data_IF_454780648370
#
_entry.id   IF_454780648370
#
_cell.length_a   1.000
_cell.length_b   1.000
_cell.length_c   1.000
_cell.angle_alpha   90.00
_cell.angle_beta   90.00
_cell.angle_gamma   90.00
#
_symmetry.space_group_name_H-M   'P 1'
#
loop_
_entity.id
_entity.type
_entity.pdbx_description
1 polymer ?
#
# COMPACT_ATOMS: atom_id res chain seq x y z
N UNK A 1 -41.59 8.98 -3.68
CA UNK A 1 -42.00 7.09 -3.31
C UNK A 1 -42.73 6.79 -2.55
N UNK A 2 -43.12 5.21 -2.96
CA UNK A 2 -44.23 4.59 -2.41
C UNK A 2 -43.80 4.81 -0.94
N UNK A 3 -45.40 5.15 -0.08
CA UNK A 3 -45.41 4.89 1.10
C UNK A 3 -46.11 3.37 1.78
N UNK A 4 -44.86 2.73 2.68
CA UNK A 4 -44.64 1.83 3.29
C UNK A 4 -44.99 1.48 4.27
N UNK A 5 -45.83 0.41 4.85
CA UNK A 5 -46.42 0.02 5.80
C UNK A 5 -45.43 -0.51 7.17
N UNK A 6 -45.33 -0.19 7.81
CA UNK A 6 -44.63 -0.51 8.93
C UNK A 6 -44.88 -1.95 9.69
N UNK A 7 -44.01 -2.90 9.54
CA UNK A 7 -44.11 -3.83 9.69
C UNK A 7 -43.19 -4.52 11.63
N UNK A 8 -44.16 -4.96 11.94
CA UNK A 8 -43.65 -5.36 13.21
C UNK A 8 -44.07 -6.97 14.44
N UNK A 9 -43.38 -7.18 15.16
CA UNK A 9 -43.41 -8.28 16.25
C UNK A 9 -43.05 -9.30 15.44
N UNK A 10 -44.08 -10.64 15.18
CA UNK A 10 -43.90 -11.98 14.36
C UNK A 10 -43.50 -11.41 12.89
N UNK A 11 -44.41 -10.33 12.41
CA UNK A 11 -43.70 -10.13 10.81
C UNK A 11 -42.94 -9.44 10.37
N UNK A 12 -41.92 -8.47 11.33
CA UNK A 12 -40.64 -8.24 11.57
C UNK A 12 -39.42 -9.25 11.61
N UNK A 13 -39.89 -9.96 12.33
CA UNK A 13 -39.23 -11.38 13.06
C UNK A 13 -38.68 -12.16 11.33
N UNK A 14 -39.87 -12.56 11.23
CA UNK A 14 -39.84 -13.73 9.73
C UNK A 14 -39.33 -13.06 8.46
N UNK A 15 -39.57 -11.49 8.24
CA UNK A 15 -39.26 -10.80 7.55
C UNK A 15 -37.68 -10.97 7.74
N UNK A 16 -36.78 -10.44 8.33
CA UNK A 16 -35.52 -10.44 9.01
C UNK A 16 -35.00 -11.91 8.61
N UNK A 17 -35.41 -13.02 9.37
CA UNK A 17 -34.98 -14.55 8.49
C UNK A 17 -35.15 -14.82 7.33
N UNK A 18 -36.01 -14.27 6.02
CA UNK A 18 -36.17 -14.46 5.07
C UNK A 18 -34.94 -13.39 4.34
N UNK A 19 -35.28 -12.28 4.96
CA UNK A 19 -33.99 -11.70 4.24
C UNK A 19 -32.69 -12.25 3.71
N UNK A 20 -31.86 -12.70 4.51
CA UNK A 20 -30.56 -13.40 4.17
C UNK A 20 -30.70 -14.33 2.87
N UNK A 21 -31.84 -14.84 2.22
CA UNK A 21 -32.42 -15.59 1.45
C UNK A 21 -32.26 -15.06 0.20
N UNK A 22 -33.18 -13.74 0.30
CA UNK A 22 -33.36 -12.65 -0.68
C UNK A 22 -32.26 -11.82 -1.02
N UNK A 23 -31.37 -11.25 -0.30
CA UNK A 23 -29.69 -10.82 -0.60
C UNK A 23 -28.70 -11.80 -1.44
N UNK A 24 -28.91 -13.11 -0.92
CA UNK A 24 -28.11 -14.02 -1.82
C UNK A 24 -28.57 -14.42 -3.60
N UNK A 25 -29.95 -14.59 -3.19
CA UNK A 25 -30.36 -14.83 -4.38
C UNK A 25 -30.26 -13.36 -5.69
N UNK A 26 -30.16 -12.67 -5.21
CA UNK A 26 -30.17 -11.18 -5.72
C UNK A 26 -28.65 -10.90 -6.36
N UNK A 27 -27.58 -11.14 -5.43
CA UNK A 27 -26.11 -11.23 -5.80
C UNK A 27 -25.70 -12.35 -6.21
N UNK A 28 -26.32 -13.16 -6.72
CA UNK A 28 -26.32 -14.60 -7.33
C UNK A 28 -27.01 -14.16 -8.99
N UNK A 29 -28.47 -13.04 -9.19
CA UNK A 29 -28.31 -13.08 -10.14
C UNK A 29 -27.71 -11.33 -10.82
N UNK A 30 -27.56 -10.66 -9.73
CA UNK A 30 -26.79 -9.53 -10.39
C UNK A 30 -25.26 -10.09 -11.12
N UNK A 31 -25.13 -11.10 -10.18
CA UNK A 31 -23.37 -11.64 -10.57
C UNK A 31 -23.34 -12.10 -12.31
N UNK A 32 -24.52 -13.09 -12.27
CA UNK A 32 -24.85 -13.65 -13.40
C UNK A 32 -25.00 -12.82 -14.81
N UNK A 33 -25.78 -11.85 -14.36
CA UNK A 33 -25.55 -10.31 -15.40
C UNK A 33 -24.51 -10.14 -15.73
N UNK A 34 -23.99 -9.51 -15.01
CA UNK A 34 -22.28 -9.23 -15.13
C UNK A 34 -21.09 -9.82 -15.43
N UNK A 35 -21.25 -10.95 -15.23
CA UNK A 35 -20.58 -12.27 -16.27
C UNK A 35 -21.07 -12.15 -17.30
N UNK A 36 -22.50 -12.51 -17.73
CA UNK A 36 -22.60 -12.51 -18.94
C UNK A 36 -22.67 -11.24 -19.92
N UNK A 37 -22.54 -10.07 -19.27
CA UNK A 37 -22.34 -8.70 -20.07
C UNK A 37 -20.64 -8.43 -20.49
N UNK A 38 -19.66 -9.64 -19.43
CA UNK A 38 -18.29 -9.52 -19.69
C UNK A 38 -17.69 -10.98 -21.19
N UNK A 39 -18.98 -11.56 -20.56
CA UNK A 39 -18.72 -12.70 -22.11
C UNK A 39 -19.12 -12.11 -23.21
N UNK A 40 -20.27 -11.29 -23.62
CA UNK A 40 -20.47 -10.73 -24.66
C UNK A 40 -19.58 -9.67 -24.73
N UNK A 41 -19.07 -8.86 -24.08
CA UNK A 41 -18.00 -8.10 -24.40
C UNK A 41 -16.43 -8.60 -24.49
N UNK A 42 -16.46 -9.76 -24.33
CA UNK A 42 -15.21 -10.79 -24.78
C UNK A 42 -15.38 -11.16 -26.01
N UNK A 43 -16.41 -11.53 -26.84
CA UNK A 43 -17.16 -11.92 -27.81
C UNK A 43 -16.97 -11.15 -29.03
N UNK A 44 -17.87 -9.87 -28.62
CA UNK A 44 -18.28 -9.22 -29.85
C UNK A 44 -17.84 -7.84 -29.61
N UNK A 45 -16.81 -7.78 -28.53
CA UNK A 45 -15.94 -6.37 -28.46
C UNK A 45 -16.86 -5.34 -28.15
N UNK A 46 -18.16 -5.06 -27.84
CA UNK A 46 -19.36 -4.05 -27.69
C UNK A 46 -19.07 -4.14 -26.18
N UNK A 47 -19.39 -2.92 -25.53
CA UNK A 47 -19.27 -2.61 -24.34
C UNK A 47 -21.31 -2.40 -24.30
N UNK A 48 -22.34 -2.31 -24.90
CA UNK A 48 -23.71 -2.41 -24.42
C UNK A 48 -24.45 -2.57 -23.43
N UNK A 49 -24.23 -3.94 -23.05
CA UNK A 49 -24.53 -4.62 -21.70
C UNK A 49 -24.18 -4.09 -20.64
N UNK A 50 -22.40 -3.87 -20.79
CA UNK A 50 -21.92 -3.56 -19.62
C UNK A 50 -22.16 -2.52 -19.24
N UNK A 51 -22.57 -1.22 -20.06
CA UNK A 51 -23.06 0.11 -20.16
C UNK A 51 -24.57 -0.01 -19.76
N UNK A 52 -25.34 -0.23 -20.13
CA UNK A 52 -26.63 -0.70 -19.82
C UNK A 52 -27.04 -1.44 -18.27
N UNK A 53 -26.06 -2.07 -17.77
CA UNK A 53 -25.94 -2.64 -16.48
C UNK A 53 -24.93 -1.50 -15.71
N UNK A 54 -24.54 -0.81 -15.70
CA UNK A 54 -24.33 0.13 -15.46
C UNK A 54 -24.95 1.17 -15.02
N UNK A 55 -25.67 1.77 -16.12
CA UNK A 55 -26.79 2.80 -15.95
C UNK A 55 -28.10 2.77 -14.90
N UNK A 56 -28.80 1.44 -15.17
CA UNK A 56 -29.47 0.13 -13.99
C UNK A 56 -29.14 0.29 -13.05
N UNK A 57 -27.80 0.28 -12.74
CA UNK A 57 -27.52 0.28 -11.23
C UNK A 57 -27.69 1.14 -10.01
N UNK A 58 -27.81 0.90 -9.21
CA UNK A 58 -27.93 1.96 -7.84
C UNK A 58 -26.46 2.34 -7.68
N UNK A 59 -26.31 3.74 -7.48
CA UNK A 59 -25.30 4.62 -7.67
C UNK A 59 -24.67 4.16 -6.82
N UNK A 60 -24.86 3.42 -5.32
CA UNK A 60 -24.22 2.66 -4.46
C UNK A 60 -23.14 1.27 -4.94
N UNK A 61 -23.85 0.73 -6.01
CA UNK A 61 -23.33 -0.27 -6.52
C UNK A 61 -22.53 -0.01 -7.92
N UNK A 62 -22.95 0.81 -8.16
CA UNK A 62 -22.21 1.64 -9.90
C UNK A 62 -20.56 1.59 -9.30
N UNK A 63 -20.06 1.93 -8.53
CA UNK A 63 -18.69 2.27 -8.05
C UNK A 63 -18.00 0.84 -8.36
N UNK A 64 -17.96 -0.10 -7.60
CA UNK A 64 -17.68 -1.55 -7.47
C UNK A 64 -18.21 -2.10 -8.80
N UNK A 65 -19.03 -2.00 -9.72
CA UNK A 65 -19.56 -2.67 -11.08
C UNK A 65 -18.35 -1.90 -11.59
N UNK A 66 -17.94 -0.82 -11.79
CA UNK A 66 -16.90 -0.21 -12.01
C UNK A 66 -15.30 -0.62 -12.02
N UNK A 67 -15.08 -0.71 -11.16
CA UNK A 67 -14.10 -1.30 -10.52
C UNK A 67 -13.70 -2.92 -11.25
N UNK A 68 -14.72 -3.35 -10.98
CA UNK A 68 -15.03 -4.94 -11.59
C UNK A 68 -14.76 -4.99 -12.79
N UNK A 69 -15.35 -4.74 -13.68
CA UNK A 69 -15.25 -4.50 -14.86
C UNK A 69 -14.49 -3.88 -15.74
N UNK A 70 -13.41 -3.02 -14.63
CA UNK A 70 -12.26 -2.47 -15.40
C UNK A 70 -10.97 -3.27 -15.23
N UNK A 71 -11.10 -4.37 -14.05
CA UNK A 71 -10.14 -5.53 -14.06
C UNK A 71 -10.45 -6.53 -14.72
N UNK A 72 -11.64 -7.53 -14.84
CA UNK A 72 -12.00 -8.34 -15.37
C UNK A 72 -12.75 -8.04 -16.97
N UNK A 73 -12.76 -7.31 -17.74
CA UNK A 73 -12.92 -6.93 -19.01
C UNK A 73 -12.56 -5.79 -19.79
N UNK A 74 -12.44 -6.36 -21.25
CA UNK A 74 -11.70 -5.77 -22.44
C UNK A 74 -12.52 -4.28 -22.36
N UNK A 75 -12.52 -3.49 -21.42
CA UNK A 75 -13.10 -2.21 -21.46
C UNK A 75 -12.08 -0.70 -20.51
N UNK A 76 -12.36 0.22 -20.76
CA UNK A 76 -11.67 1.55 -20.20
C UNK A 76 -13.50 1.87 -19.65
N UNK A 77 -13.27 2.91 -18.53
CA UNK A 77 -14.26 4.03 -18.74
C UNK A 77 -13.87 5.68 -18.36
N UNK A 78 -14.71 6.18 -19.42
CA UNK A 78 -14.83 7.71 -19.23
C UNK A 78 -15.44 8.32 -18.66
N UNK A 79 -15.15 9.04 -17.49
CA UNK A 79 -15.89 9.80 -16.96
C UNK A 79 -16.36 11.06 -17.72
N UNK A 80 -17.52 11.05 -17.34
CA UNK A 80 -18.66 12.77 -18.15
C UNK A 80 -17.70 13.81 -16.78
N UNK A 81 -17.77 14.68 -17.39
CA UNK A 81 -17.09 16.14 -16.98
C UNK A 81 -17.87 17.02 -15.94
N UNK A 82 -18.86 16.16 -15.11
CA UNK A 82 -19.13 16.70 -13.98
C UNK A 82 -18.73 15.22 -13.12
N UNK A 83 -18.35 14.76 -13.40
CA UNK A 83 -17.54 13.98 -12.50
C UNK A 83 -18.03 12.75 -11.44
N UNK A 84 -19.65 12.51 -12.32
CA UNK A 84 -20.77 11.73 -12.02
C UNK A 84 -20.93 10.94 -12.75
N UNK A 85 -21.07 9.28 -13.19
CA UNK A 85 -21.41 8.80 -14.29
C UNK A 85 -20.56 8.42 -15.31
N UNK A 86 -20.53 8.12 -16.50
CA UNK A 86 -19.74 8.28 -17.26
C UNK A 86 -19.82 6.60 -18.69
N UNK A 87 -19.27 6.63 -19.34
CA UNK A 87 -19.44 5.64 -21.01
C UNK A 87 -18.06 4.36 -20.44
N UNK A 88 -18.76 3.17 -20.68
CA UNK A 88 -17.56 2.42 -20.97
C UNK A 88 -16.97 2.40 -22.30
N UNK A 89 -15.89 2.24 -22.88
CA UNK A 89 -15.28 2.02 -24.28
C UNK A 89 -15.01 0.61 -24.06
N UNK A 90 -14.36 -0.01 -24.93
CA UNK A 90 -13.85 -1.12 -25.90
C UNK A 90 -12.29 -0.65 -25.53
N UNK A 91 -11.48 -1.74 -24.98
CA UNK A 91 -10.26 -1.59 -25.05
C UNK A 91 -9.44 -2.84 -26.00
N UNK A 92 -9.27 -2.12 -27.14
CA UNK A 92 -8.07 -3.52 -27.47
C UNK A 92 -7.08 -4.31 -26.94
N UNK A 93 -6.29 -3.09 -26.02
CA UNK A 93 -5.17 -3.60 -25.42
C UNK A 93 -5.33 -4.39 -24.06
N UNK A 94 -6.32 -4.79 -23.82
CA UNK A 94 -7.18 -5.50 -22.96
C UNK A 94 -7.35 -7.07 -23.38
N UNK A 95 -7.93 -8.02 -22.50
CA UNK A 95 -8.30 -9.25 -22.55
C UNK A 95 -9.72 -9.30 -21.24
N UNK A 96 -10.62 -10.21 -22.01
CA UNK A 96 -11.49 -10.55 -20.47
C UNK A 96 -11.61 -11.30 -19.99
N UNK A 97 -11.32 -11.40 -18.64
CA UNK A 97 -11.05 -12.85 -18.33
C UNK A 97 -12.92 -13.19 -17.22
N UNK A 98 -12.82 -14.27 -17.91
CA UNK A 98 -14.22 -14.34 -17.63
C UNK A 98 -14.16 -15.70 -15.96
N UNK A 99 -12.95 -16.22 -16.06
CA UNK A 99 -12.29 -17.09 -15.01
C UNK A 99 -12.47 -16.49 -13.58
N UNK A 100 -11.64 -15.53 -13.50
CA UNK A 100 -11.68 -14.28 -12.33
C UNK A 100 -12.98 -13.80 -11.65
N UNK A 101 -13.65 -13.42 -13.39
CA UNK A 101 -14.91 -12.82 -13.21
C UNK A 101 -15.89 -13.47 -12.76
N UNK A 102 -15.92 -14.98 -12.39
CA UNK A 102 -16.56 -15.90 -12.02
C UNK A 102 -16.18 -15.71 -10.21
N UNK A 103 -15.66 -16.35 -10.31
CA UNK A 103 -14.81 -16.30 -8.83
C UNK A 103 -15.52 -15.38 -7.83
N UNK A 104 -15.22 -13.89 -8.23
CA UNK A 104 -15.23 -12.62 -7.17
C UNK A 104 -16.73 -11.51 -7.71
N UNK A 105 -17.65 -11.51 -7.10
CA UNK A 105 -18.40 -11.16 -7.66
C UNK A 105 -18.46 -9.61 -7.12
N UNK A 106 -19.10 -8.24 -8.08
CA UNK A 106 -18.99 -7.43 -8.16
C UNK A 106 -18.98 -6.28 -6.74
N UNK A 107 -19.77 -7.09 -6.31
CA UNK A 107 -20.42 -6.64 -4.58
C UNK A 107 -19.04 -6.63 -3.39
N UNK A 108 -17.97 -7.72 -4.16
CA UNK A 108 -17.39 -7.78 -3.27
C UNK A 108 -16.22 -7.23 -3.61
N UNK A 109 -16.15 -6.86 -5.17
CA UNK A 109 -14.96 -6.63 -5.24
C UNK A 109 -14.75 -5.14 -5.03
N UNK A 110 -14.78 -4.44 -4.01
CA UNK A 110 -14.68 -3.19 -3.54
C UNK A 110 -14.12 -3.52 -2.18
N UNK A 111 -14.89 -4.52 -1.29
CA UNK A 111 -13.94 -5.11 -0.50
C UNK A 111 -12.23 -5.17 -0.19
N UNK A 112 -11.70 -5.02 -1.47
CA UNK A 112 -10.88 -5.09 -1.93
C UNK A 112 -9.96 -3.71 -2.50
N UNK A 113 -10.94 -3.09 -1.76
CA UNK A 113 -10.44 -1.40 -2.77
C UNK A 113 -9.14 -0.87 -1.51
N UNK A 114 -7.81 -2.00 -1.63
CA UNK A 114 -6.70 -2.06 -1.03
C UNK A 114 -7.03 -1.90 0.46
N UNK A 115 -6.84 -3.14 1.51
CA UNK A 115 -6.33 -3.53 1.99
C UNK A 115 -4.64 -2.58 1.13
N UNK A 116 -4.37 -1.30 2.15
CA UNK A 116 -2.96 -0.59 2.08
C UNK A 116 -2.14 -1.86 2.81
N UNK A 117 -1.77 -2.57 1.80
CA UNK A 117 -0.50 -2.92 1.97
C UNK A 117 0.61 -2.23 1.14
N UNK A 118 0.18 -0.79 1.15
CA UNK A 118 0.92 -0.38 1.59
C UNK A 118 1.26 -0.27 3.22
N UNK A 119 2.18 -1.39 3.74
CA UNK A 119 2.79 -0.70 4.79
C UNK A 119 3.22 0.52 4.96
N UNK A 120 2.74 1.25 5.85
CA UNK A 120 3.18 2.43 6.22
C UNK A 120 4.47 2.97 6.09
N UNK A 121 4.96 3.70 4.80
CA UNK A 121 6.62 3.25 4.32
C UNK A 121 6.80 4.54 5.04
N UNK A 122 8.03 4.09 6.26
CA UNK A 122 7.63 4.81 6.99
C UNK A 122 8.53 6.46 6.68
N UNK A 123 7.81 7.34 7.42
CA UNK A 123 8.17 8.85 5.82
C UNK A 123 9.84 8.86 6.05
N UNK A 124 10.15 8.79 4.65
CA UNK A 124 11.18 8.48 4.13
C UNK A 124 11.99 10.38 3.53
N UNK A 125 12.19 10.44 5.28
CA UNK A 125 12.67 12.34 4.85
C UNK A 125 13.64 12.23 3.72
N UNK A 126 14.69 11.29 3.23
CA UNK A 126 15.89 11.09 2.36
C UNK A 126 14.60 11.50 1.00
N UNK A 127 13.85 9.95 0.76
CA UNK A 127 13.22 9.82 -0.57
C UNK A 127 11.94 10.95 -0.67
N UNK A 128 11.39 11.94 0.66
CA UNK A 128 10.67 12.47 0.27
C UNK A 128 11.83 13.92 -0.44
N UNK A 129 12.56 14.68 0.36
CA UNK A 129 13.78 15.59 0.39
C UNK A 129 14.35 15.31 -1.34
N UNK A 130 14.58 14.04 -2.02
CA UNK A 130 14.89 14.11 -3.13
C UNK A 130 14.37 14.23 -4.28
N UNK A 131 12.49 14.34 -4.09
CA UNK A 131 11.92 14.52 -5.06
C UNK A 131 11.49 15.94 -4.88
N UNK A 132 11.57 17.00 -4.09
CA UNK A 132 11.51 18.30 -3.94
C UNK A 132 13.22 18.74 -4.56
N UNK A 133 14.53 18.15 -4.15
CA UNK A 133 15.27 18.90 -5.25
C UNK A 133 15.32 19.05 -6.41
N UNK A 134 14.56 17.40 -6.78
CA UNK A 134 14.52 17.54 -8.78
C UNK A 134 13.10 18.46 -9.30
N UNK A 135 12.31 18.81 -8.15
CA UNK A 135 11.22 19.77 -8.50
C UNK A 135 11.82 21.04 -8.87
N UNK A 136 12.90 21.28 -7.60
CA UNK A 136 13.25 22.90 -7.66
C UNK A 136 14.17 23.29 -8.35
N UNK A 137 14.94 22.19 -9.03
CA UNK A 137 16.00 22.24 -10.43
C UNK A 137 15.28 22.34 -11.28
N UNK A 138 14.09 21.22 -12.04
CA UNK A 138 13.07 21.00 -13.08
C UNK A 138 12.12 22.50 -12.94
N UNK A 139 11.73 23.13 -12.05
CA UNK A 139 11.47 24.70 -12.21
C UNK A 139 12.61 25.68 -12.09
N UNK A 140 13.58 25.22 -11.96
CA UNK A 140 14.38 26.39 -12.01
C UNK A 140 14.74 27.27 -10.49
N UNK A 141 14.40 26.88 -9.47
CA UNK A 141 15.11 27.94 -8.21
C UNK A 141 16.39 27.81 -8.12
N UNK A 142 16.82 29.00 -7.60
CA UNK A 142 18.00 29.70 -7.10
C UNK A 142 19.14 28.24 -6.55
N UNK A 143 20.36 28.49 -6.84
CA UNK A 143 20.92 27.49 -6.61
C UNK A 143 21.67 26.88 -4.85
N UNK A 144 21.34 28.04 -4.12
CA UNK A 144 21.36 28.41 -3.07
C UNK A 144 20.44 27.46 -2.31
N UNK A 145 19.07 27.94 -2.47
CA UNK A 145 18.39 27.22 -2.41
C UNK A 145 17.91 25.41 -2.16
N UNK A 146 18.51 24.96 -3.71
CA UNK A 146 18.93 24.07 -4.41
C UNK A 146 19.78 23.16 -3.45
N UNK A 147 21.15 23.82 -3.08
CA UNK A 147 22.29 23.42 -2.40
C UNK A 147 22.01 23.11 -0.72
N UNK A 148 20.80 24.04 -0.32
CA UNK A 148 20.56 23.48 1.00
C UNK A 148 19.52 22.88 1.45
N UNK A 149 18.77 22.29 0.74
CA UNK A 149 17.96 21.11 0.58
C UNK A 149 18.38 19.87 0.50
N UNK A 150 19.62 19.66 -0.58
CA UNK A 150 21.02 18.95 -0.91
C UNK A 150 21.65 18.25 0.63
N UNK A 151 22.14 19.68 1.08
CA UNK A 151 22.38 19.63 2.29
C UNK A 151 21.86 19.04 3.41
N UNK A 152 20.47 19.23 3.68
CA UNK A 152 19.59 18.57 4.62
C UNK A 152 19.09 17.17 4.26
N UNK A 153 19.54 16.76 2.66
CA UNK A 153 19.53 15.33 2.53
C UNK A 153 20.41 14.19 3.10
N UNK A 154 21.44 15.24 2.69
CA UNK A 154 22.63 14.87 3.48
C UNK A 154 22.98 14.29 5.00
N UNK A 155 22.40 15.36 5.48
CA UNK A 155 22.11 15.04 7.13
C UNK A 155 20.81 14.38 7.65
N UNK A 156 19.68 14.38 6.63
CA UNK A 156 19.13 13.07 6.65
C UNK A 156 19.52 11.74 6.53
N UNK A 157 20.41 11.23 4.98
CA UNK A 157 21.27 10.16 5.54
C UNK A 157 22.27 9.91 6.42
N UNK A 158 22.59 10.56 7.55
CA UNK A 158 23.14 9.74 8.78
C UNK A 158 24.74 10.29 8.61
N UNK A 159 25.80 10.32 9.60
CA UNK A 159 26.59 10.42 9.41
C UNK A 159 27.88 9.29 8.79
N UNK A 160 28.34 10.54 8.07
CA UNK A 160 29.21 10.33 7.09
C UNK A 160 30.46 9.74 7.76
N UNK A 161 30.94 8.90 8.17
CA UNK A 161 32.08 8.53 9.02
C UNK A 161 33.39 9.06 8.30
N UNK A 162 33.97 10.08 8.12
CA UNK A 162 34.99 10.41 7.30
C UNK A 162 36.20 9.76 8.31
N UNK A 163 36.57 8.64 7.91
CA UNK A 163 37.75 8.08 8.66
C UNK A 163 39.05 9.04 7.78
N UNK A 164 39.35 10.16 8.30
CA UNK A 164 40.10 11.15 8.09
C UNK A 164 41.67 10.51 8.33
N UNK A 165 42.13 9.27 6.97
CA UNK A 165 43.45 8.88 7.12
C UNK A 165 44.50 9.82 7.92
N UNK A 166 44.99 9.65 9.16
CA UNK A 166 46.27 10.61 9.51
C UNK A 166 47.06 9.68 9.43
N UNK A 167 47.72 10.59 8.48
CA UNK A 167 49.15 10.05 7.44
C UNK A 167 50.23 9.61 9.06
N UNK A 168 50.46 7.72 9.17
CA UNK A 168 51.17 8.32 10.40
C UNK A 168 52.34 8.42 10.56
N UNK A 169 53.04 9.16 11.69
CA UNK A 169 54.58 9.64 11.48
C UNK A 169 55.69 8.76 11.24
N UNK A 170 56.95 9.00 10.01
CA UNK A 170 57.52 8.61 10.34
C UNK A 170 58.48 7.95 10.97
N UNK A 171 58.65 7.01 11.07
CA UNK A 171 59.32 6.24 12.31
C UNK A 171 61.05 6.70 12.10
N UNK A 172 61.22 7.20 13.48
CA UNK A 172 62.42 7.34 13.86
C UNK A 172 63.30 5.85 13.88
N UNK A 173 65.10 5.97 13.46
CA UNK A 173 65.38 4.16 13.34
C UNK A 173 65.80 3.94 14.63
N UNK A 174 65.90 2.33 14.28
CA UNK A 174 66.09 1.67 15.42
C UNK A 174 67.63 1.61 15.81
N UNK A 175 67.46 1.20 17.17
CA UNK A 175 69.09 1.24 17.71
C UNK A 175 69.04 0.18 19.26
N UNK A 176 69.73 -0.61 18.99
CA UNK A 176 69.82 -2.59 20.13
C UNK A 176 70.61 -1.94 21.13
N UNK A 177 70.04 -2.90 22.42
CA UNK A 177 70.54 -3.49 23.09
C UNK A 177 69.77 -3.95 24.02
N UNK A 178 69.65 -5.46 25.16
CA UNK A 178 69.58 -6.08 25.42
C UNK A 178 70.61 -6.26 26.90
N UNK A 179 70.25 -7.03 27.90
CA UNK A 179 69.33 -8.10 28.89
C UNK A 179 68.65 -7.96 29.80
N UNK A 180 68.09 -8.54 30.41
CA UNK A 180 68.01 -9.69 31.82
C UNK A 180 67.74 -9.02 33.07
N UNK A 181 66.67 -9.06 33.98
CA UNK A 181 66.48 -10.15 35.42
C UNK A 181 65.13 -9.82 35.72
N UNK A 182 64.55 -10.42 36.86
CA UNK A 182 64.14 -11.62 37.09
C UNK A 182 63.75 -11.69 38.13
N UNK A 183 62.78 -13.07 38.63
CA UNK A 183 62.28 -13.06 39.70
C UNK A 183 60.81 -12.59 39.89
N UNK A 184 59.48 -13.00 40.91
CA UNK A 184 59.53 -14.43 41.51
C UNK A 184 58.21 -14.56 41.56
N UNK A 185 58.05 -15.77 42.09
CA UNK A 185 56.85 -16.45 42.29
C UNK A 185 56.22 -16.08 43.62
N UNK A 186 54.28 -16.20 44.29
CA UNK A 186 53.74 -16.54 45.16
C UNK A 186 52.66 -16.89 44.79
N UNK A 187 52.01 -17.46 45.21
CA UNK A 187 50.16 -18.17 45.69
C UNK A 187 50.52 -17.56 47.11
N UNK A 188 49.26 -17.35 48.23
CA UNK A 188 48.00 -17.81 47.87
C UNK A 188 46.52 -16.81 48.25
N UNK A 189 45.56 -16.78 48.48
CA UNK A 189 43.94 -16.85 49.83
C UNK A 189 44.75 -15.82 50.67
N UNK A 190 43.52 -14.80 50.34
CA UNK A 190 42.70 -14.25 51.55
C UNK A 190 41.30 -13.31 51.46
N UNK A 191 39.93 -14.24 51.63
CA UNK A 191 39.19 -13.57 52.24
C UNK A 191 39.21 -13.63 54.01
N UNK A 192 38.69 -12.74 54.35
CA UNK A 192 37.14 -12.20 54.65
C UNK A 192 36.79 -10.66 54.09
N UNK A 193 35.87 -10.10 54.76
CA UNK A 193 34.74 -10.31 55.55
C UNK A 193 33.10 -10.23 54.89
N UNK A 194 32.38 -10.37 56.31
CA UNK A 194 30.57 -9.79 55.88
C UNK A 194 30.38 -8.57 56.88
N UNK A 195 29.41 -7.70 56.39
CA UNK A 195 28.43 -7.74 57.21
C UNK A 195 27.82 -6.11 56.72
N UNK A 196 26.36 -6.41 56.16
CA UNK A 196 25.24 -6.13 57.00
C UNK A 196 24.74 -4.99 56.74
N UNK A 197 23.60 -4.17 56.66
CA UNK A 197 22.42 -4.90 57.78
C UNK A 197 21.24 -4.34 56.78
N UNK A 198 19.86 -5.06 57.77
CA UNK A 198 18.68 -5.05 57.43
C UNK A 198 18.19 -3.74 56.35
N UNK A 199 17.05 -4.11 55.44
CA UNK A 199 15.43 -4.43 55.73
C UNK A 199 15.18 -3.40 56.14
#
# INVERSE_FOLDING_TARGET
>A
MAQFAIITGKALKNAIAGRGQQIATFTQREHQLAVSALAHLGEHNDVIYVQALYDMSPANYQRGLRLWFLEFGKCTFKANETGKGGAFIYAKSKASDIEGAMKVAPANFEKEGKESTTEAKAFSVTEYLAKVVKKLTDEGADVRVIRAIEGAQKVAAGPVVVVRNQKPLPAAAEKAAAPKRAAKKADPMQAPAANAVAA
#
